data_IF_876010873646
#
_entry.id   IF_876010873646
#
_cell.length_a   1.000
_cell.length_b   1.000
_cell.length_c   1.000
_cell.angle_alpha   90.00
_cell.angle_beta   90.00
_cell.angle_gamma   90.00
#
_symmetry.space_group_name_H-M   'P 1'
#
loop_
_entity.id
_entity.type
_entity.pdbx_description
1 polymer ?
#
# COMPACT_ATOMS: atom_id res chain seq x y z
N UNK A 1 -22.74 26.70 -19.25
CA UNK A 1 -23.65 26.13 -17.88
C UNK A 1 -22.43 25.41 -16.84
N UNK A 2 -22.34 26.07 -15.74
CA UNK A 2 -20.71 25.81 -14.66
C UNK A 2 -21.71 24.77 -13.73
N UNK A 3 -21.04 23.92 -13.88
CA UNK A 3 -21.64 22.56 -13.27
C UNK A 3 -21.19 22.94 -11.92
N UNK A 4 -21.46 23.22 -10.75
CA UNK A 4 -20.97 22.94 -9.68
C UNK A 4 -21.10 21.93 -8.71
N UNK A 5 -19.73 21.83 -8.93
CA UNK A 5 -19.52 20.10 -8.55
C UNK A 5 -19.58 20.24 -6.93
N UNK A 6 -20.59 19.94 -7.10
CA UNK A 6 -20.82 19.76 -4.83
C UNK A 6 -20.40 18.87 -4.09
N UNK A 7 -19.23 19.76 -3.31
CA UNK A 7 -18.31 18.87 -2.37
C UNK A 7 -18.81 17.86 -1.60
N UNK A 8 -18.83 16.17 -2.32
CA UNK A 8 -19.38 15.19 -1.06
C UNK A 8 -19.08 15.22 0.30
N UNK A 9 -20.39 15.02 0.47
CA UNK A 9 -20.42 14.60 1.76
C UNK A 9 -19.36 13.61 2.66
N UNK A 10 -18.92 13.81 4.16
CA UNK A 10 -17.87 12.93 4.73
C UNK A 10 -18.68 11.55 4.41
N UNK A 11 -19.64 11.04 4.40
CA UNK A 11 -20.10 9.61 4.56
C UNK A 11 -19.80 9.28 2.85
N UNK A 12 -20.10 9.99 2.18
CA UNK A 12 -19.92 9.78 0.47
C UNK A 12 -18.90 9.45 0.11
N UNK A 13 -17.51 10.06 0.58
CA UNK A 13 -15.48 10.08 0.96
C UNK A 13 -15.96 8.60 1.37
N UNK A 14 -16.72 8.27 2.41
CA UNK A 14 -16.53 6.98 3.20
C UNK A 14 -16.43 5.99 2.68
N UNK A 15 -17.52 5.76 1.91
CA UNK A 15 -18.49 4.79 0.93
C UNK A 15 -17.08 4.83 0.29
N UNK A 16 -17.22 5.64 -0.53
CA UNK A 16 -16.29 5.10 -2.07
C UNK A 16 -14.73 5.17 -1.74
N UNK A 17 -13.57 5.48 -0.38
CA UNK A 17 -12.57 5.04 -0.13
C UNK A 17 -12.45 4.14 0.98
N UNK A 18 -13.37 3.98 1.74
CA UNK A 18 -13.21 2.63 2.52
C UNK A 18 -12.21 1.32 2.16
N UNK A 19 -13.16 0.32 1.16
CA UNK A 19 -12.32 -0.59 0.36
C UNK A 19 -11.14 -0.31 -0.03
N UNK A 20 -11.13 1.18 -0.70
CA UNK A 20 -9.74 1.15 -1.49
C UNK A 20 -8.36 1.47 -0.47
N UNK A 21 -8.75 2.44 0.61
CA UNK A 21 -7.92 2.44 2.10
C UNK A 21 -7.55 0.86 2.36
N UNK A 22 -8.45 0.10 2.60
CA UNK A 22 -8.34 -1.48 3.11
C UNK A 22 -7.46 -2.26 2.64
N UNK A 23 -7.16 -2.25 0.63
CA UNK A 23 -7.23 -2.81 0.08
C UNK A 23 -5.69 -2.39 -0.15
N UNK A 24 -4.95 -0.92 -0.07
CA UNK A 24 -4.01 -0.46 0.15
C UNK A 24 -3.25 -1.23 1.40
N UNK A 25 -3.87 -1.01 2.16
CA UNK A 25 -3.35 -1.69 3.53
C UNK A 25 -2.74 -3.21 3.65
N UNK A 26 -3.71 -3.27 3.06
CA UNK A 26 -3.35 -5.03 2.63
C UNK A 26 -1.97 -5.37 1.83
N UNK A 27 -1.88 -5.04 0.61
CA UNK A 27 -0.58 -5.13 -0.01
C UNK A 27 0.39 -4.40 0.44
N UNK A 28 0.00 -3.54 1.72
CA UNK A 28 1.34 -3.32 2.41
C UNK A 28 1.86 -4.54 3.31
N UNK A 29 1.13 -5.36 3.28
CA UNK A 29 1.48 -6.98 4.63
C UNK A 29 0.54 -6.71 5.43
N UNK A 30 -0.14 -5.66 5.80
CA UNK A 30 -1.27 -5.34 6.93
C UNK A 30 -2.08 -6.59 7.58
N UNK A 31 -2.29 -7.01 8.34
CA UNK A 31 -3.02 -8.08 8.78
C UNK A 31 -4.34 -7.30 8.84
N UNK A 32 -5.11 -8.62 8.30
CA UNK A 32 -7.09 -7.96 8.03
C UNK A 32 -7.76 -7.13 9.52
N UNK A 33 -7.34 -7.69 10.94
CA UNK A 33 -8.08 -7.12 11.35
C UNK A 33 -7.40 -5.64 11.76
N UNK A 34 -5.88 -5.41 11.51
CA UNK A 34 -5.05 -4.36 11.66
C UNK A 34 -5.29 -3.51 10.31
N UNK A 35 -5.48 -3.51 9.71
CA UNK A 35 -6.42 -3.08 8.58
C UNK A 35 -7.86 -1.88 8.87
N UNK A 36 -8.57 -3.65 9.16
CA UNK A 36 -9.79 -2.41 9.29
C UNK A 36 -9.65 -1.48 10.66
N UNK A 37 -8.90 -1.80 11.83
CA UNK A 37 -8.95 -0.75 12.68
C UNK A 37 -8.22 0.44 12.53
N UNK A 38 -7.04 0.51 11.48
CA UNK A 38 -6.51 1.55 10.61
C UNK A 38 -7.57 2.39 9.70
N UNK A 39 -8.30 1.52 8.49
CA UNK A 39 -9.26 2.20 7.89
C UNK A 39 -10.44 3.04 8.72
N UNK A 40 -10.47 2.44 10.17
CA UNK A 40 -11.46 3.48 10.69
C UNK A 40 -10.59 4.25 11.31
N UNK A 41 -9.42 4.01 11.66
CA UNK A 41 -8.87 5.59 12.25
C UNK A 41 -8.56 6.70 11.50
N UNK A 42 -8.15 6.19 10.32
CA UNK A 42 -7.88 7.45 9.16
C UNK A 42 -9.77 8.05 8.73
N UNK A 43 -10.58 7.22 8.70
CA UNK A 43 -11.69 7.49 8.39
C UNK A 43 -12.19 8.85 9.82
N UNK A 44 -12.26 8.41 11.06
CA UNK A 44 -11.91 8.96 12.33
C UNK A 44 -11.58 10.66 12.01
N UNK A 45 -9.73 10.56 11.89
CA UNK A 45 -9.46 11.55 11.19
C UNK A 45 -10.54 12.97 10.17
N UNK A 46 -11.22 12.18 9.43
CA UNK A 46 -12.04 12.96 8.42
C UNK A 46 -12.82 13.51 9.09
N UNK A 47 -13.60 12.63 9.80
CA UNK A 47 -14.40 13.00 10.26
C UNK A 47 -14.32 14.36 12.10
N UNK A 48 -12.73 14.26 11.86
CA UNK A 48 -12.67 15.38 13.27
C UNK A 48 -12.31 16.25 12.00
N UNK A 49 -12.23 16.43 10.65
CA UNK A 49 -12.12 18.01 10.03
C UNK A 49 -10.60 18.04 9.57
N UNK A 50 -9.48 16.83 9.96
CA UNK A 50 -8.11 16.97 9.39
C UNK A 50 -8.17 17.11 7.87
N UNK A 51 -8.77 16.41 7.39
CA UNK A 51 -9.25 16.42 5.66
C UNK A 51 -9.52 17.32 5.38
N UNK A 52 -9.16 18.32 4.02
CA UNK A 52 -9.92 19.31 3.39
C UNK A 52 -10.34 18.49 2.00
N UNK A 53 -11.18 18.19 1.37
CA UNK A 53 -11.72 18.00 0.47
C UNK A 53 -10.93 18.73 -0.99
N UNK A 54 -10.48 18.10 -1.62
CA UNK A 54 -9.70 19.09 -2.62
C UNK A 54 -9.32 18.19 -3.93
N UNK A 55 -10.53 17.58 -4.64
CA UNK A 55 -10.71 16.44 -5.28
C UNK A 55 -10.64 15.54 -5.26
N UNK A 56 -11.30 14.16 -6.23
CA UNK A 56 -10.93 12.88 -6.20
C UNK A 56 -9.52 11.99 -6.19
N UNK A 57 -8.68 12.62 -6.92
CA UNK A 57 -7.37 12.15 -6.77
C UNK A 57 -6.67 12.33 -6.17
N UNK A 58 -6.61 14.07 -5.23
CA UNK A 58 -6.09 14.28 -3.96
C UNK A 58 -6.61 13.91 -2.76
N UNK A 59 -7.54 13.00 -2.53
CA UNK A 59 -8.22 12.86 -1.39
C UNK A 59 -7.78 11.14 -1.45
N UNK A 60 -8.11 10.73 -2.63
CA UNK A 60 -7.38 9.12 -2.65
C UNK A 60 -5.61 9.03 -2.36
N UNK A 61 -5.29 9.86 -2.70
CA UNK A 61 -3.68 10.53 -2.23
C UNK A 61 -3.48 10.81 -0.68
N UNK A 62 -4.36 11.71 -0.44
CA UNK A 62 -3.96 11.89 1.26
C UNK A 62 -4.99 10.81 1.89
N UNK A 63 -5.87 10.28 1.69
CA UNK A 63 -6.17 8.58 2.76
C UNK A 63 -4.94 7.82 2.70
N UNK A 64 -4.20 7.46 1.63
CA UNK A 64 -3.24 6.18 1.00
C UNK A 64 -2.17 6.67 2.18
N UNK A 65 -1.87 7.94 2.06
CA UNK A 65 -0.83 8.49 2.80
C UNK A 65 -1.01 8.49 4.52
N UNK A 66 -2.21 8.90 5.15
CA UNK A 66 -2.63 8.47 6.41
C UNK A 66 -2.53 7.32 6.77
N UNK A 67 -3.06 6.60 6.21
CA UNK A 67 -3.01 5.01 6.34
C UNK A 67 -2.03 4.33 6.26
N UNK A 68 -1.10 4.58 5.50
CA UNK A 68 0.30 4.31 5.25
C UNK A 68 1.02 4.55 6.45
N UNK A 69 1.17 5.69 7.03
CA UNK A 69 1.70 6.56 7.86
C UNK A 69 1.35 5.70 9.28
N UNK A 70 0.14 5.57 9.52
CA UNK A 70 -0.46 4.84 10.72
C UNK A 70 0.14 2.99 11.08
N UNK A 71 -0.20 2.42 9.78
CA UNK A 71 0.78 1.54 9.27
C UNK A 71 2.00 1.09 10.11
N UNK A 72 2.67 1.93 9.14
CA UNK A 72 4.55 2.35 10.00
C UNK A 72 4.82 2.33 11.02
N UNK A 73 3.75 3.04 11.77
CA UNK A 73 3.33 3.48 13.39
C UNK A 73 3.16 2.34 14.28
N UNK A 74 2.26 1.35 13.38
CA UNK A 74 2.26 0.23 14.44
C UNK A 74 3.45 -0.97 14.50
N UNK A 75 3.66 -0.99 13.22
CA UNK A 75 5.20 -1.77 12.77
C UNK A 75 6.16 -1.42 13.26
N UNK A 76 6.25 -0.22 13.17
CA UNK A 76 7.47 0.60 14.51
C UNK A 76 7.13 0.75 15.90
N UNK A 77 6.53 0.56 16.39
CA UNK A 77 5.83 -0.12 17.72
C UNK A 77 6.18 -1.31 17.95
N UNK A 78 5.72 -2.10 17.40
CA UNK A 78 5.50 -3.70 17.55
C UNK A 78 7.12 -3.90 17.43
N UNK A 79 8.06 -3.50 16.66
CA UNK A 79 9.12 -3.81 16.44
C UNK A 79 10.30 -3.10 17.96
N UNK A 80 9.57 -2.11 18.27
CA UNK A 80 10.31 -1.61 19.47
C UNK A 80 10.03 -2.73 20.99
N UNK A 81 8.99 -3.38 21.02
CA UNK A 81 8.37 -3.98 22.57
C UNK A 81 9.82 -5.20 22.06
N UNK A 82 10.29 -5.09 23.37
CA UNK A 82 11.33 -6.33 23.75
C UNK A 82 10.39 -7.85 23.77
N UNK A 83 10.52 -8.89 22.33
CA UNK A 83 10.41 -9.72 22.84
C UNK A 83 11.54 -10.31 21.15
N UNK A 84 12.53 -11.44 22.14
CA UNK A 84 12.91 -11.87 21.53
C UNK A 84 13.17 -12.72 20.60
N UNK A 85 13.97 -12.93 19.46
CA UNK A 85 14.43 -13.79 18.29
C UNK A 85 13.79 -14.54 17.90
N UNK A 86 12.48 -14.99 16.98
CA UNK A 86 12.71 -16.46 16.36
C UNK A 86 13.05 -15.95 14.97
N UNK A 87 13.32 -16.82 14.19
CA UNK A 87 13.79 -16.59 13.00
C UNK A 87 13.32 -17.71 11.65
N UNK A 88 12.65 -18.31 12.56
CA UNK A 88 11.91 -19.79 12.04
C UNK A 88 10.62 -20.14 11.93
N UNK A 89 9.83 -19.10 11.33
CA UNK A 89 8.47 -19.73 11.17
C UNK A 89 7.74 -19.23 9.80
N UNK A 90 8.40 -18.71 8.63
CA UNK A 90 7.94 -18.13 7.37
C UNK A 90 7.44 -19.00 6.72
N UNK A 91 6.81 -20.48 6.45
CA UNK A 91 6.36 -21.38 5.74
C UNK A 91 5.08 -21.87 6.03
N UNK A 92 4.51 -21.72 7.28
CA UNK A 92 3.36 -22.18 7.95
C UNK A 92 1.93 -21.36 7.50
N UNK A 93 2.21 -20.16 7.84
CA UNK A 93 1.13 -19.13 8.18
C UNK A 93 0.96 -18.10 7.11
N UNK A 94 1.95 -18.51 6.13
CA UNK A 94 1.72 -18.56 4.32
C UNK A 94 0.45 -19.18 3.77
N UNK A 95 0.36 -20.56 4.18
CA UNK A 95 -0.51 -21.61 3.49
C UNK A 95 -1.73 -21.97 3.92
N UNK A 96 -1.93 -20.48 5.32
CA UNK A 96 -3.27 -20.85 5.72
C UNK A 96 -3.83 -19.74 5.34
N UNK A 97 -3.27 -18.32 4.95
CA UNK A 97 -3.70 -17.29 4.38
C UNK A 97 -4.30 -17.24 2.97
N UNK A 98 -4.64 -18.55 2.09
CA UNK A 98 -4.87 -18.74 0.97
C UNK A 98 -5.85 -19.41 0.82
N UNK A 99 -7.31 -18.79 2.00
CA UNK A 99 -8.13 -19.47 1.97
C UNK A 99 -8.94 -17.96 2.08
N UNK A 100 -9.75 -18.22 1.04
CA UNK A 100 -11.38 -17.87 0.35
C UNK A 100 -11.82 -16.18 0.30
N UNK A 101 -12.09 -16.01 -1.09
CA UNK A 101 -13.09 -15.52 -1.90
C UNK A 101 -13.00 -14.30 -2.02
N UNK A 102 -12.67 -13.76 -3.35
CA UNK A 102 -13.24 -12.31 -4.00
C UNK A 102 -12.37 -11.23 -4.34
N UNK A 103 -11.43 -11.32 -3.92
CA UNK A 103 -10.32 -9.89 -4.52
C UNK A 103 -9.27 -10.34 -4.57
N UNK A 104 -8.61 -11.64 -5.09
CA UNK A 104 -7.23 -12.11 -5.00
C UNK A 104 -6.76 -12.45 -6.34
N UNK A 105 -7.33 -12.00 -7.50
CA UNK A 105 -6.71 -11.81 -8.96
C UNK A 105 -5.55 -10.81 -9.13
N UNK A 106 -6.02 -9.29 -8.29
CA UNK A 106 -5.04 -8.38 -8.67
C UNK A 106 -3.67 -8.70 -7.82
N UNK A 107 -3.91 -9.40 -6.49
CA UNK A 107 -3.02 -9.42 -5.40
C UNK A 107 -2.09 -10.96 -5.99
N UNK A 108 -2.46 -11.32 -6.44
CA UNK A 108 -2.05 -12.68 -7.30
C UNK A 108 -1.69 -11.80 -8.82
N UNK A 109 -1.86 -11.24 -9.43
CA UNK A 109 -0.91 -10.85 -10.43
C UNK A 109 -0.16 -9.68 -9.81
N UNK A 110 -0.25 -9.09 -8.84
CA UNK A 110 0.72 -8.12 -8.57
C UNK A 110 2.00 -9.00 -8.25
N UNK A 111 1.73 -10.27 -7.42
CA UNK A 111 3.07 -10.78 -7.01
C UNK A 111 3.49 -11.76 -7.84
N UNK A 112 2.48 -12.18 -9.15
CA UNK A 112 3.34 -12.13 -10.33
C UNK A 112 4.30 -11.36 -10.73
N UNK A 113 3.77 -10.43 -11.39
CA UNK A 113 4.31 -9.12 -11.99
C UNK A 113 5.59 -8.64 -10.94
N UNK A 114 5.75 -8.37 -9.47
CA UNK A 114 7.01 -8.56 -8.53
C UNK A 114 8.05 -9.61 -8.91
N UNK A 115 7.48 -11.02 -9.24
CA UNK A 115 8.29 -11.98 -9.44
C UNK A 115 9.36 -11.52 -11.01
N UNK A 116 8.83 -10.71 -11.60
CA UNK A 116 8.96 -10.76 -13.47
C UNK A 116 10.31 -9.17 -13.33
N UNK A 117 9.81 -8.65 -12.11
CA UNK A 117 11.22 -7.78 -11.85
C UNK A 117 12.49 -7.64 -11.89
N UNK A 118 13.78 -6.84 -12.58
CA UNK A 118 14.69 -7.19 -12.02
C UNK A 118 15.31 -6.83 -10.78
N UNK A 119 16.19 -7.43 -9.94
CA UNK A 119 16.71 -7.37 -9.04
C UNK A 119 17.05 -6.44 -8.30
N UNK A 120 17.50 -5.64 -9.00
CA UNK A 120 17.54 -4.03 -8.53
C UNK A 120 16.16 -3.55 -7.84
N UNK A 121 15.10 -3.58 -8.74
CA UNK A 121 13.77 -3.31 -8.81
C UNK A 121 12.94 -3.82 -7.56
N UNK A 122 13.40 -5.35 -7.28
CA UNK A 122 12.68 -5.88 -6.01
C UNK A 122 13.28 -5.83 -5.02
N UNK A 123 14.05 -5.60 -4.95
CA UNK A 123 15.34 -4.94 -3.66
C UNK A 123 14.63 -3.60 -3.54
N UNK A 124 14.60 -2.25 -4.34
CA UNK A 124 14.37 -1.01 -4.22
C UNK A 124 12.65 -1.29 -3.66
N UNK A 125 12.17 -1.79 -3.86
CA UNK A 125 10.63 -2.47 -3.64
C UNK A 125 10.14 -2.99 -2.05
N UNK A 126 11.28 -3.79 -1.63
CA UNK A 126 11.59 -4.30 -0.78
C UNK A 126 12.16 -3.49 0.59
N UNK A 127 13.28 -2.80 0.57
CA UNK A 127 13.76 -1.45 1.07
C UNK A 127 12.79 -0.72 1.44
N UNK A 128 11.77 -0.27 0.59
CA UNK A 128 11.32 0.91 0.79
C UNK A 128 10.06 0.61 0.90
N UNK A 129 8.96 -0.82 1.36
CA UNK A 129 7.74 -1.07 1.85
C UNK A 129 7.78 -2.22 2.64
N UNK A 130 9.17 -3.06 2.56
CA UNK A 130 9.45 -3.90 3.91
C UNK A 130 9.93 -3.52 4.91
N UNK A 131 10.89 -3.00 4.57
CA UNK A 131 11.76 -2.70 5.64
C UNK A 131 11.65 -0.48 6.13
N UNK A 132 11.29 -0.19 4.89
CA UNK A 132 10.66 1.29 5.00
C UNK A 132 11.89 2.29 5.44
N UNK A 133 12.74 1.70 4.30
CA UNK A 133 14.17 2.21 4.14
C UNK A 133 13.98 4.03 4.21
N UNK A 134 14.96 4.98 4.34
CA UNK A 134 14.75 6.21 4.18
C UNK A 134 15.52 6.13 2.38
N UNK A 135 14.78 6.98 1.31
CA UNK A 135 15.52 7.10 0.04
C UNK A 135 16.88 7.54 0.70
N UNK A 136 17.35 7.94 1.18
CA UNK A 136 19.32 8.41 1.47
C UNK A 136 19.80 6.79 1.47
N UNK A 137 19.17 5.73 2.92
CA UNK A 137 19.27 4.89 3.19
C UNK A 137 19.95 3.83 1.96
N UNK A 138 18.27 4.29 1.41
CA UNK A 138 18.62 2.83 0.01
C UNK A 138 19.04 3.58 -1.21
N UNK A 139 19.60 4.91 -0.98
CA UNK A 139 20.60 5.66 -2.25
C UNK A 139 21.82 4.57 -1.82
N UNK A 140 22.13 4.51 -0.62
CA UNK A 140 23.73 3.74 -0.18
C UNK A 140 23.52 2.52 0.06
N UNK A 141 22.57 1.73 0.01
CA UNK A 141 21.85 0.35 -0.24
C UNK A 141 22.07 -0.28 -1.40
N UNK A 142 21.78 0.36 -2.43
CA UNK A 142 21.17 0.42 -3.64
C UNK A 142 22.72 0.74 -5.01
N UNK A 143 23.77 1.40 -4.20
CA UNK A 143 24.28 1.99 -4.75
C UNK A 143 24.42 3.36 -5.62
N UNK A 144 23.71 3.96 -5.38
CA UNK A 144 22.93 5.11 -5.98
C UNK A 144 22.64 6.47 -5.75
N UNK A 145 22.29 7.33 -6.29
CA UNK A 145 21.62 9.08 -5.83
C UNK A 145 20.55 8.67 -5.40
N UNK A 146 20.38 9.62 -4.24
CA UNK A 146 18.38 9.54 -3.85
C UNK A 146 17.72 9.59 -4.86
N UNK A 147 17.72 10.66 -5.85
CA UNK A 147 17.20 11.31 -7.39
C UNK A 147 17.03 9.82 -7.71
N UNK A 148 17.78 8.87 -7.93
CA UNK A 148 17.48 7.97 -8.68
C UNK A 148 16.93 6.49 -8.22
N UNK A 149 16.99 6.88 -7.43
CA UNK A 149 15.87 5.90 -6.07
C UNK A 149 14.02 6.18 -6.46
N UNK A 150 13.98 7.53 -6.45
CA UNK A 150 12.95 8.39 -6.60
C UNK A 150 12.33 7.60 -8.06
N UNK A 151 13.17 8.37 -8.96
CA UNK A 151 12.75 8.18 -10.45
C UNK A 151 12.89 5.87 -10.55
N UNK A 152 13.66 5.44 -10.06
CA UNK A 152 13.72 3.70 -10.36
C UNK A 152 11.91 3.43 -9.46
N UNK A 153 11.46 4.12 -8.18
CA UNK A 153 10.54 3.63 -7.67
C UNK A 153 9.29 4.09 -9.00
N UNK A 154 8.88 4.99 -8.99
CA UNK A 154 8.30 5.69 -10.10
C UNK A 154 8.24 4.64 -11.06
N UNK A 155 8.89 4.55 -12.02
CA UNK A 155 8.97 3.58 -13.43
C UNK A 155 8.74 2.32 -12.71
N UNK A 156 9.18 1.51 -11.54
CA UNK A 156 8.77 0.59 -11.13
C UNK A 156 6.84 0.50 -10.88
N UNK A 157 6.03 1.08 -9.90
CA UNK A 157 5.01 1.72 -9.91
C UNK A 157 4.79 1.40 -11.85
N UNK A 158 5.02 2.09 -12.38
CA UNK A 158 3.77 2.48 -13.62
C UNK A 158 4.34 0.88 -14.09
N UNK A 159 5.24 0.00 -14.16
CA UNK A 159 5.91 -1.42 -14.38
C UNK A 159 4.60 -2.09 -14.35
N UNK A 160 4.14 -2.21 -12.99
CA UNK A 160 3.91 -2.84 -12.34
C UNK A 160 2.34 -2.71 -12.54
N UNK A 161 2.28 -1.52 -12.87
CA UNK A 161 0.52 -0.87 -13.01
C UNK A 161 -0.26 -1.44 -14.21
N UNK A 162 1.01 -1.49 -15.33
CA UNK A 162 0.84 -2.24 -16.66
C UNK A 162 0.75 -3.34 -16.65
N UNK A 163 1.74 -3.78 -15.80
CA UNK A 163 1.76 -5.52 -16.01
C UNK A 163 0.50 -6.20 -15.05
N UNK A 164 0.25 -5.41 -14.43
CA UNK A 164 -1.43 -5.75 -13.04
C UNK A 164 -2.54 -5.97 -14.17
N UNK A 165 -2.84 -4.49 -14.85
CA UNK A 165 -3.81 -4.40 -16.13
C UNK A 165 -4.01 -5.12 -17.27
N UNK A 166 -3.17 -5.51 -17.62
CA UNK A 166 -2.77 -6.70 -18.86
C UNK A 166 -3.28 -7.83 -18.13
N UNK A 167 -2.74 -8.86 -17.63
CA UNK A 167 -3.09 -9.62 -16.63
C UNK A 167 -4.35 -9.62 -16.37
N UNK A 168 -5.48 -8.49 -16.27
CA UNK A 168 -6.76 -8.47 -15.36
C UNK A 168 -7.35 -8.51 -16.75
N UNK A 169 -6.94 -7.96 -18.02
CA UNK A 169 -7.71 -7.41 -19.28
C UNK A 169 -7.71 -9.21 -19.58
N UNK A 170 -6.55 -9.83 -19.71
CA UNK A 170 -6.29 -11.62 -20.55
C UNK A 170 -7.34 -12.09 -19.28
N UNK A 171 -7.67 -12.20 -18.49
CA UNK A 171 -8.30 -12.72 -17.64
C UNK A 171 -9.67 -12.90 -17.41
N UNK A 172 -10.01 -11.49 -17.65
CA UNK A 172 -11.64 -10.88 -17.93
C UNK A 172 -12.45 -11.30 -19.30
N UNK A 173 -11.42 -11.85 -20.44
CA UNK A 173 -11.27 -12.63 -21.53
C UNK A 173 -11.80 -13.98 -21.32
#
# INVERSE_FOLDING_TARGET
>A
MTTRHKTPTIEQIIQAHQRDVWRFLMALGCEAAEAEDLVQEVFVEVLRGKFEYRGEPETAAWLRRAAKHRFISTVRRRRRAPVVRNLDDVDVEWAEFAGSLDGDLRVEFLRACIATLPDRSRRALELRYRLETSREDMAAALGMKEAGVKTLLERVRAVLRECVQRRMGDHDQ
#
